data_IF_044914163711
#
_entry.id   IF_044914163711
#
_cell.length_a   1.000
_cell.length_b   1.000
_cell.length_c   1.000
_cell.angle_alpha   90.00
_cell.angle_beta   90.00
_cell.angle_gamma   90.00
#
_symmetry.space_group_name_H-M   'P 1'
#
loop_
_entity.id
_entity.type
_entity.pdbx_description
1 polymer ?
#
# COMPACT_ATOMS: atom_id res chain seq x y z
N UNK A 1 16.12 -10.62 -27.28
CA UNK A 1 16.37 -9.61 -26.46
C UNK A 1 15.35 -8.88 -26.54
N UNK A 2 14.02 -9.24 -25.25
CA UNK A 2 13.32 -8.47 -25.66
C UNK A 2 13.65 -6.52 -24.85
N UNK A 3 13.96 -5.73 -26.13
CA UNK A 3 13.95 -4.56 -25.22
C UNK A 3 12.55 -3.70 -24.34
N UNK A 4 13.40 -3.07 -23.18
CA UNK A 4 12.33 -2.01 -22.42
C UNK A 4 11.48 -1.45 -23.28
N UNK A 5 10.05 -1.16 -23.02
CA UNK A 5 9.03 -0.86 -23.59
C UNK A 5 9.27 0.58 -23.75
N UNK A 6 9.07 1.45 -24.72
CA UNK A 6 8.78 3.01 -24.49
C UNK A 6 8.06 3.50 -23.72
N UNK A 7 8.33 4.60 -23.10
CA UNK A 7 7.50 5.02 -22.03
C UNK A 7 6.38 5.67 -22.09
N UNK A 8 6.61 6.18 -23.30
CA UNK A 8 4.84 6.42 -23.54
C UNK A 8 3.89 5.13 -23.32
N UNK A 9 4.62 4.02 -24.02
CA UNK A 9 3.57 2.21 -23.59
C UNK A 9 3.15 2.37 -21.92
N UNK A 10 4.48 2.66 -21.26
CA UNK A 10 4.44 2.21 -20.19
C UNK A 10 3.17 2.95 -19.28
N UNK A 11 3.45 4.25 -19.32
CA UNK A 11 2.68 5.32 -19.57
C UNK A 11 1.06 5.34 -19.15
N UNK A 12 0.58 4.78 -20.60
CA UNK A 12 -0.64 4.24 -20.95
C UNK A 12 -1.18 3.08 -20.62
N UNK A 13 -0.02 2.04 -20.53
CA UNK A 13 -0.77 0.88 -19.50
C UNK A 13 -0.74 0.95 -18.07
N UNK A 14 0.41 1.83 -17.61
CA UNK A 14 -0.09 1.99 -15.97
C UNK A 14 -1.43 3.22 -15.64
N UNK A 15 -1.73 4.10 -17.03
CA UNK A 15 -2.88 4.84 -17.00
C UNK A 15 -3.96 4.09 -16.78
N UNK A 16 -4.13 2.71 -17.13
CA UNK A 16 -5.43 1.99 -17.80
C UNK A 16 -5.56 1.54 -16.23
N UNK A 17 -4.61 0.86 -16.26
CA UNK A 17 -4.21 0.03 -14.57
C UNK A 17 -4.87 0.85 -13.31
N UNK A 18 -4.31 2.19 -13.30
CA UNK A 18 -5.42 2.99 -12.27
C UNK A 18 -6.46 3.42 -12.05
N UNK A 19 -7.22 3.70 -13.57
CA UNK A 19 -8.06 4.21 -13.73
C UNK A 19 -9.41 2.56 -13.83
N UNK A 20 -8.70 1.39 -14.24
CA UNK A 20 -9.62 0.04 -13.71
C UNK A 20 -9.57 0.34 -12.08
N UNK A 21 -8.36 -0.33 -11.41
CA UNK A 21 -8.20 -0.51 -10.29
C UNK A 21 -8.44 0.75 -8.73
N UNK A 22 -8.52 2.11 -9.26
CA UNK A 22 -8.90 2.59 -8.30
C UNK A 22 -9.58 3.45 -8.64
N UNK A 23 -10.60 4.16 -8.90
CA UNK A 23 -11.36 5.60 -9.02
C UNK A 23 -11.26 6.29 -7.82
N UNK A 24 -10.84 6.41 -7.18
CA UNK A 24 -10.28 7.41 -5.84
C UNK A 24 -9.18 7.68 -6.29
N UNK A 25 -8.02 6.94 -6.34
CA UNK A 25 -6.72 7.49 -6.67
C UNK A 25 -6.72 7.92 -8.36
N UNK A 26 -7.37 7.20 -9.31
CA UNK A 26 -7.41 8.06 -10.47
C UNK A 26 -7.78 9.49 -10.74
N UNK A 27 -8.71 9.58 -9.72
CA UNK A 27 -9.20 10.88 -9.49
C UNK A 27 -8.47 12.02 -9.05
N UNK A 28 -7.55 11.68 -7.79
CA UNK A 28 -6.75 12.19 -6.71
C UNK A 28 -5.45 12.25 -7.44
N UNK A 29 -4.93 11.46 -8.15
CA UNK A 29 -3.86 11.64 -9.23
C UNK A 29 -3.73 12.82 -9.99
N UNK A 30 -4.95 13.48 -10.35
CA UNK A 30 -5.23 14.45 -11.48
C UNK A 30 -4.47 15.56 -11.06
N UNK A 31 -4.41 16.12 -9.63
CA UNK A 31 -4.19 16.73 -8.54
C UNK A 31 -2.80 17.22 -8.95
N UNK A 32 -1.85 16.52 -9.36
CA UNK A 32 -0.32 16.25 -9.46
C UNK A 32 -0.11 16.67 -10.56
N UNK A 33 1.65 17.74 -11.29
CA UNK A 33 1.50 17.63 -12.09
C UNK A 33 2.03 16.41 -12.94
N UNK A 34 1.78 16.91 -14.65
CA UNK A 34 1.85 15.89 -15.60
C UNK A 34 3.39 15.10 -15.21
N UNK A 35 4.13 15.11 -15.12
CA UNK A 35 5.31 14.38 -14.63
C UNK A 35 4.87 13.64 -13.44
N UNK A 36 5.15 14.17 -12.26
CA UNK A 36 5.02 13.39 -10.92
C UNK A 36 3.59 12.57 -11.18
N UNK A 37 2.75 12.71 -11.65
CA UNK A 37 1.14 11.95 -12.06
C UNK A 37 1.34 10.68 -13.16
N UNK A 38 2.39 10.50 -13.54
CA UNK A 38 2.68 9.52 -14.60
C UNK A 38 3.97 8.62 -13.95
N UNK A 39 4.80 9.60 -13.31
CA UNK A 39 5.81 8.54 -12.05
C UNK A 39 4.72 7.80 -11.00
N UNK A 40 3.53 8.77 -10.45
CA UNK A 40 2.82 7.54 -9.61
C UNK A 40 1.98 6.89 -10.07
N UNK A 41 1.74 7.02 -11.51
CA UNK A 41 0.87 5.58 -12.43
C UNK A 41 1.53 4.59 -12.14
N UNK A 42 2.98 4.56 -13.12
CA UNK A 42 3.83 3.70 -12.95
C UNK A 42 3.98 2.85 -11.57
N UNK A 43 3.98 3.54 -10.48
CA UNK A 43 4.48 2.97 -9.09
C UNK A 43 2.96 2.02 -9.10
N UNK A 44 1.92 2.56 -9.36
CA UNK A 44 0.56 1.82 -8.89
C UNK A 44 0.37 0.85 -9.37
N UNK A 45 0.85 1.02 -11.29
CA UNK A 45 0.99 -0.57 -11.60
C UNK A 45 1.42 -1.88 -11.28
N UNK A 46 2.80 -1.20 -10.58
CA UNK A 46 3.50 -2.19 -10.21
C UNK A 46 2.78 -2.93 -8.26
N UNK A 47 2.79 -1.86 -8.00
CA UNK A 47 1.87 -2.17 -6.54
C UNK A 47 0.62 -3.28 -6.66
N UNK A 48 -0.52 -2.71 -7.48
CA UNK A 48 -1.21 -3.56 -8.41
C UNK A 48 -1.08 -4.96 -9.07
N UNK A 49 0.20 -4.93 -9.99
CA UNK A 49 0.34 -6.30 -10.31
C UNK A 49 1.19 -7.16 -9.34
N UNK A 50 2.11 -6.58 -8.04
CA UNK A 50 2.45 -7.75 -6.94
C UNK A 50 0.87 -7.88 -6.17
N UNK A 51 -0.12 -7.08 -5.66
CA UNK A 51 -0.83 -7.68 -5.05
C UNK A 51 -1.83 -8.93 -6.32
N UNK A 52 -2.12 -8.48 -7.47
CA UNK A 52 -3.01 -9.64 -8.26
C UNK A 52 -1.89 -10.75 -7.85
N UNK A 53 -0.67 -10.83 -7.93
CA UNK A 53 0.29 -11.81 -8.01
C UNK A 53 0.08 -12.49 -6.75
N UNK A 54 0.10 -11.85 -5.45
CA UNK A 54 0.12 -12.20 -4.26
C UNK A 54 -1.64 -12.92 -4.15
N UNK A 55 -2.61 -12.13 -4.53
CA UNK A 55 -3.91 -13.12 -4.36
C UNK A 55 -4.12 -14.23 -5.54
N UNK A 56 -3.25 -14.33 -6.53
CA UNK A 56 -3.58 -14.80 -7.38
C UNK A 56 -4.54 -15.37 -8.52
N UNK A 57 -4.28 -13.73 -8.88
CA UNK A 57 -5.67 -13.30 -9.32
C UNK A 57 -5.13 -12.85 -10.70
N UNK A 58 -5.87 -12.40 -12.03
CA UNK A 58 -5.50 -11.86 -13.05
C UNK A 58 -6.92 -10.49 -12.97
N UNK A 59 -6.10 -9.25 -12.28
CA UNK A 59 -7.15 -8.15 -12.18
C UNK A 59 -8.63 -8.26 -11.76
N UNK A 60 -8.32 -8.61 -9.87
CA UNK A 60 -9.30 -8.52 -9.29
C UNK A 60 -10.41 -9.81 -8.98
N UNK A 61 -10.18 -11.13 -9.95
CA UNK A 61 -11.15 -11.40 -10.24
C UNK A 61 -11.38 -12.90 -8.92
N UNK A 62 -12.10 -13.86 -8.65
CA UNK A 62 -12.27 -14.72 -7.77
C UNK A 62 -11.34 -15.11 -7.28
N UNK A 63 -11.00 -15.35 -5.93
CA UNK A 63 -9.82 -15.87 -5.22
C UNK A 63 -9.60 -17.36 -5.85
N UNK A 64 -8.86 -18.06 -6.66
CA UNK A 64 -8.91 -19.51 -6.64
C UNK A 64 -7.86 -19.84 -5.80
N UNK A 65 -8.28 -21.66 -5.67
CA UNK A 65 -7.43 -22.04 -4.60
C UNK A 65 -5.68 -22.32 -5.29
N UNK A 66 -5.21 -21.73 -5.20
CA UNK A 66 -3.37 -21.44 -5.95
C UNK A 66 -2.57 -22.18 -4.76
N UNK A 67 -1.79 -22.80 -6.45
CA UNK A 67 -0.75 -24.45 -5.77
C UNK A 67 0.40 -24.32 -5.07
N UNK A 68 0.93 -22.72 -5.21
CA UNK A 68 1.84 -22.40 -4.50
C UNK A 68 2.26 -20.67 -4.22
N UNK A 69 1.98 -20.73 -2.92
CA UNK A 69 2.19 -19.10 -2.56
C UNK A 69 3.58 -18.65 -2.52
N UNK A 70 4.98 -19.53 -2.42
CA UNK A 70 5.86 -19.59 -2.14
C UNK A 70 6.34 -18.86 -3.55
N UNK A 71 6.04 -19.74 -4.91
CA UNK A 71 6.43 -19.88 -5.93
C UNK A 71 6.54 -18.68 -6.38
N UNK A 72 5.21 -17.85 -6.22
CA UNK A 72 4.80 -16.49 -6.77
C UNK A 72 5.69 -15.31 -5.82
N UNK A 73 5.46 -15.17 -4.65
CA UNK A 73 6.58 -14.46 -4.07
C UNK A 73 8.12 -14.44 -4.63
N UNK A 74 8.54 -15.59 -4.73
CA UNK A 74 9.43 -15.87 -5.60
C UNK A 74 10.05 -14.99 -6.79
N UNK A 75 8.87 -14.95 -7.80
CA UNK A 75 8.95 -14.77 -8.86
C UNK A 75 8.56 -12.98 -9.11
N UNK A 76 7.29 -12.89 -7.87
CA UNK A 76 7.65 -11.35 -7.89
C UNK A 76 9.00 -11.09 -7.24
N UNK A 77 9.71 -11.17 -6.24
CA UNK A 77 11.20 -10.47 -6.20
C UNK A 77 11.83 -10.75 -7.51
N UNK A 78 11.77 -12.02 -8.30
CA UNK A 78 12.87 -12.46 -9.22
C UNK A 78 13.04 -11.10 -10.12
N UNK A 79 11.14 -10.51 -10.53
CA UNK A 79 10.74 -9.33 -11.38
C UNK A 79 10.82 -8.24 -11.19
N UNK A 80 11.00 -7.83 -9.65
CA UNK A 80 11.33 -6.53 -9.18
C UNK A 80 12.49 -6.33 -9.45
N UNK A 81 13.14 -7.37 -8.29
CA UNK A 81 14.93 -7.34 -9.20
C UNK A 81 15.73 -6.93 -10.00
N UNK A 82 15.24 -7.79 -11.35
CA UNK A 82 15.35 -7.38 -12.69
C UNK A 82 15.54 -6.09 -13.12
N UNK A 83 13.80 -5.58 -12.68
CA UNK A 83 13.48 -4.37 -12.88
C UNK A 83 13.95 -3.23 -12.40
N UNK A 84 14.87 -3.30 -10.94
CA UNK A 84 15.25 -2.43 -10.26
C UNK A 84 17.08 -2.07 -10.65
N UNK A 85 17.44 -3.17 -11.88
CA UNK A 85 18.85 -3.87 -12.53
C UNK A 85 18.51 -2.95 -14.02
N UNK A 86 17.26 -2.33 -13.85
CA UNK A 86 17.35 -1.65 -15.61
C UNK A 86 16.95 -3.05 -16.69
N UNK A 87 16.54 -4.50 -16.53
CA UNK A 87 16.63 -5.01 -16.94
C UNK A 87 15.55 -5.26 -17.92
N UNK A 88 14.83 -5.20 -18.68
CA UNK A 88 13.33 -5.81 -19.56
C UNK A 88 12.77 -7.15 -18.84
N UNK A 89 11.90 -7.16 -18.06
CA UNK A 89 11.20 -7.75 -17.20
C UNK A 89 10.33 -9.16 -18.23
N UNK A 90 9.79 -8.20 -18.88
CA UNK A 90 8.54 -8.83 -19.95
C UNK A 90 6.98 -8.24 -19.44
N UNK A 91 6.96 -7.80 -18.21
CA UNK A 91 5.69 -7.07 -17.79
C UNK A 91 5.66 -5.80 -17.78
N UNK A 92 5.08 -4.94 -18.37
CA UNK A 92 5.12 -3.53 -18.24
C UNK A 92 4.83 -2.81 -17.59
N UNK A 93 4.19 -3.88 -15.93
CA UNK A 93 4.13 -2.89 -14.97
C UNK A 93 5.38 -2.68 -13.95
N UNK A 94 6.31 -4.29 -14.17
CA UNK A 94 7.41 -4.22 -13.72
C UNK A 94 8.97 -3.38 -14.15
N UNK A 95 8.62 -2.84 -15.32
CA UNK A 95 9.23 -2.78 -16.29
C UNK A 95 9.27 -0.82 -16.06
N UNK A 96 7.72 -0.24 -15.88
CA UNK A 96 7.62 0.52 -15.49
C UNK A 96 8.20 1.21 -14.01
N UNK A 97 7.93 0.53 -13.09
CA UNK A 97 8.47 0.64 -11.96
C UNK A 97 10.21 0.85 -12.27
N UNK A 98 10.71 -0.14 -12.60
CA UNK A 98 12.26 -0.05 -12.57
C UNK A 98 12.47 1.59 -13.38
N UNK A 99 11.99 1.72 -14.33
CA UNK A 99 12.16 3.20 -14.81
C UNK A 99 11.94 4.38 -13.95
N UNK A 100 10.74 4.36 -13.47
CA UNK A 100 10.66 5.44 -12.07
C UNK A 100 11.30 5.36 -10.94
N UNK A 101 11.70 4.32 -10.51
CA UNK A 101 13.20 4.04 -8.90
C UNK A 101 14.28 4.71 -9.60
N UNK A 102 14.94 4.51 -10.81
CA UNK A 102 16.27 5.18 -11.31
C UNK A 102 15.86 6.59 -11.99
N UNK A 103 14.40 7.01 -12.37
CA UNK A 103 14.42 8.65 -12.01
C UNK A 103 14.37 9.51 -11.23
N UNK A 104 13.76 8.84 -10.26
CA UNK A 104 14.14 9.22 -8.84
C UNK A 104 14.97 9.07 -7.56
N UNK A 105 15.73 8.20 -7.75
CA UNK A 105 16.77 7.54 -7.19
C UNK A 105 15.77 6.81 -6.12
N UNK A 106 14.79 6.03 -5.83
CA UNK A 106 14.48 5.80 -4.66
C UNK A 106 14.87 4.39 -4.33
N UNK A 107 15.27 4.09 -2.90
CA UNK A 107 15.72 3.40 -2.87
C UNK A 107 15.13 2.10 -2.46
N UNK A 108 15.85 1.21 -3.28
CA UNK A 108 15.21 -0.26 -3.39
C UNK A 108 14.62 -1.25 -1.96
N UNK A 109 15.20 -0.35 -0.78
CA UNK A 109 14.54 -1.41 0.08
C UNK A 109 13.20 -1.13 0.47
N UNK A 110 12.34 0.23 0.16
CA UNK A 110 10.97 -0.24 0.12
C UNK A 110 10.26 -0.64 -0.94
N UNK A 111 10.58 -1.25 -2.03
CA UNK A 111 10.00 -2.19 -3.06
C UNK A 111 9.78 -3.91 -1.84
N UNK A 112 11.61 -3.91 -1.59
CA UNK A 112 11.20 -5.17 -0.94
C UNK A 112 10.59 -5.21 0.85
N UNK A 113 10.44 -4.37 1.09
CA UNK A 113 9.52 -3.97 2.73
C UNK A 113 8.23 -4.23 2.23
N UNK A 114 7.73 -3.76 0.47
CA UNK A 114 6.55 -3.99 0.49
C UNK A 114 6.44 -5.59 0.15
N UNK A 115 6.90 -6.44 -0.52
CA UNK A 115 7.46 -7.58 -1.38
C UNK A 115 7.25 -8.33 0.30
N UNK A 116 7.87 -8.35 1.36
CA UNK A 116 7.54 -8.53 2.65
C UNK A 116 6.40 -8.66 3.10
N UNK A 117 5.62 -7.43 3.32
CA UNK A 117 4.21 -7.60 3.99
C UNK A 117 3.52 -8.78 2.79
N UNK A 118 3.13 -8.78 1.61
CA UNK A 118 2.92 -9.86 0.44
C UNK A 118 3.44 -10.92 1.28
N UNK A 119 4.23 -11.58 1.84
CA UNK A 119 5.18 -12.63 2.55
C UNK A 119 4.27 -13.03 3.76
N UNK A 120 3.73 -11.72 4.77
CA UNK A 120 3.24 -11.97 5.65
C UNK A 120 1.90 -12.59 5.52
N UNK A 121 1.35 -12.02 4.53
CA UNK A 121 -0.50 -12.47 4.08
C UNK A 121 -0.19 -13.89 3.25
N UNK A 122 0.62 -13.95 2.60
CA UNK A 122 0.90 -15.37 2.51
C UNK A 122 0.88 -16.51 3.14
N UNK A 123 1.72 -16.17 4.14
CA UNK A 123 1.79 -17.15 5.75
C UNK A 123 0.71 -17.03 6.45
N UNK A 124 -0.54 -16.64 6.10
CA UNK A 124 -1.51 -16.42 7.15
C UNK A 124 -1.27 -15.76 8.53
N UNK A 125 -0.61 -15.15 8.12
CA UNK A 125 0.41 -13.71 9.56
C UNK A 125 -0.87 -13.20 10.64
N UNK A 126 -1.10 -12.90 11.81
CA UNK A 126 -1.42 -12.38 12.45
C UNK A 126 -0.78 -11.67 13.47
N UNK A 127 -1.01 -10.28 13.43
CA UNK A 127 -0.39 -9.36 14.59
C UNK A 127 -0.89 -9.79 16.18
N UNK A 128 0.38 -9.55 16.51
CA UNK A 128 0.27 -10.34 18.25
C UNK A 128 0.46 -8.97 19.46
N UNK A 129 0.86 -8.02 18.83
CA UNK A 129 1.17 -6.56 19.05
C UNK A 129 0.25 -5.64 18.65
N UNK A 130 0.21 -4.44 18.72
CA UNK A 130 -0.11 -3.20 18.14
C UNK A 130 1.43 -2.69 17.64
N UNK A 131 2.67 -2.81 17.81
CA UNK A 131 3.72 -2.81 17.04
C UNK A 131 3.73 -4.16 16.10
N UNK A 132 3.42 -4.98 16.14
CA UNK A 132 3.56 -6.11 14.85
C UNK A 132 2.36 -5.41 13.86
N UNK A 133 0.82 -5.10 14.54
CA UNK A 133 0.02 -3.70 13.55
C UNK A 133 1.20 -3.32 12.71
N UNK A 134 1.30 -2.12 13.66
CA UNK A 134 2.14 -0.43 12.29
C UNK A 134 3.16 -1.52 12.24
N UNK A 135 4.11 -2.43 12.20
CA UNK A 135 5.50 -3.12 11.09
C UNK A 135 4.40 -3.71 9.91
N UNK A 136 3.42 -4.10 10.00
CA UNK A 136 2.58 -4.75 8.87
C UNK A 136 2.03 -3.52 8.10
N UNK A 137 1.40 -2.44 8.44
CA UNK A 137 1.12 -1.52 8.00
C UNK A 137 2.10 -0.68 7.51
N UNK A 138 3.43 -0.47 8.12
CA UNK A 138 4.21 0.10 7.53
C UNK A 138 4.85 -0.90 6.16
N UNK A 139 4.59 -1.80 6.35
CA UNK A 139 4.81 -2.87 5.13
C UNK A 139 4.00 -2.62 3.65
N UNK A 140 3.22 -2.75 4.12
CA UNK A 140 1.54 -2.79 2.83
C UNK A 140 1.71 -1.22 2.50
N UNK A 141 1.67 -0.61 3.14
CA UNK A 141 1.45 0.94 2.91
C UNK A 141 2.42 2.07 3.52
N UNK A 142 3.61 1.90 4.40
CA UNK A 142 3.79 3.01 4.80
C UNK A 142 5.09 3.22 3.78
N UNK A 143 6.04 2.00 3.28
CA UNK A 143 6.96 1.47 2.01
C UNK A 143 6.61 2.75 1.32
N UNK A 144 5.47 2.15 0.32
CA UNK A 144 4.73 3.10 -0.26
C UNK A 144 4.59 4.73 -0.37
N UNK A 145 4.43 5.02 0.65
CA UNK A 145 4.62 6.13 1.60
C UNK A 145 5.38 6.96 1.01
N UNK A 146 6.49 6.06 1.55
CA UNK A 146 8.05 6.60 1.44
C UNK A 146 8.56 6.91 -0.33
N UNK A 147 8.31 5.48 -1.03
CA UNK A 147 8.40 5.87 -2.33
C UNK A 147 7.91 6.73 -3.18
N UNK A 148 6.48 7.23 -2.55
CA UNK A 148 5.68 8.77 -2.89
C UNK A 148 6.79 9.76 -2.85
N UNK A 149 6.76 10.09 -1.95
CA UNK A 149 7.56 11.05 -1.35
C UNK A 149 8.80 11.32 -1.84
N UNK A 150 9.30 10.37 -1.78
CA UNK A 150 10.60 10.97 -2.86
C UNK A 150 10.28 11.08 -4.62
N UNK A 151 9.55 10.51 -4.83
CA UNK A 151 8.95 10.30 -5.99
C UNK A 151 8.24 11.95 -6.47
N UNK A 152 8.02 12.57 -5.17
CA UNK A 152 7.59 13.73 -5.62
C UNK A 152 8.53 14.39 -5.29
N UNK A 153 9.82 14.40 -5.07
CA UNK A 153 11.54 15.12 -5.04
C UNK A 153 11.79 15.42 -3.68
N UNK A 154 11.42 14.35 -2.29
CA UNK A 154 11.88 14.56 -1.36
C UNK A 154 12.99 14.11 -1.46
N UNK A 155 14.12 14.26 -1.08
CA UNK A 155 15.23 13.71 -0.55
C UNK A 155 15.73 12.48 0.16
N UNK A 156 16.10 10.86 -0.54
CA UNK A 156 15.99 9.75 0.14
C UNK A 156 16.54 9.71 1.25
N UNK A 157 17.28 10.91 1.58
CA UNK A 157 18.26 11.19 3.39
C UNK A 157 17.53 11.77 4.06
N UNK A 158 16.25 12.59 3.63
CA UNK A 158 15.55 13.38 4.47
C UNK A 158 14.79 12.70 5.37
N UNK A 159 15.11 11.89 6.47
CA UNK A 159 14.20 10.64 7.42
C UNK A 159 13.19 11.16 7.80
N UNK A 160 13.05 12.78 8.41
CA UNK A 160 11.94 13.42 9.16
C UNK A 160 10.83 13.07 8.32
N UNK A 161 11.33 13.66 6.82
CA UNK A 161 9.83 13.95 5.50
C UNK A 161 9.88 12.63 5.31
N UNK A 162 10.57 11.90 5.08
CA UNK A 162 10.02 9.90 5.16
C UNK A 162 9.40 9.79 6.05
N UNK A 163 9.54 9.87 7.25
CA UNK A 163 8.86 9.18 8.11
C UNK A 163 7.15 10.17 8.51
N UNK A 164 7.17 11.42 7.69
CA UNK A 164 6.34 11.85 7.96
C UNK A 164 5.05 11.00 6.69
N UNK A 165 5.93 10.80 5.78
CA UNK A 165 5.05 10.02 4.29
C UNK A 165 4.83 8.58 4.90
N UNK A 166 5.77 8.05 6.18
CA UNK A 166 5.33 6.64 6.52
C UNK A 166 4.25 7.19 7.11
N UNK A 167 3.71 7.77 7.92
CA UNK A 167 2.90 8.37 9.09
C UNK A 167 1.63 7.97 7.70
N UNK A 168 1.71 8.95 6.97
CA UNK A 168 0.18 8.89 5.76
C UNK A 168 -0.01 7.29 5.60
N UNK A 169 0.61 6.48 4.79
CA UNK A 169 0.60 5.16 4.73
C UNK A 169 0.15 4.31 5.92
N UNK A 170 0.70 4.27 7.36
CA UNK A 170 0.15 4.16 8.49
C UNK A 170 -0.91 4.10 8.44
N UNK A 171 -1.89 5.62 8.31
CA UNK A 171 -3.03 6.10 8.64
C UNK A 171 -3.77 5.47 7.90
N UNK A 172 -3.63 4.94 6.49
CA UNK A 172 -4.44 4.37 5.21
C UNK A 172 -4.68 2.95 5.78
N UNK A 173 -3.58 2.63 6.00
CA UNK A 173 -3.87 1.20 6.22
C UNK A 173 -4.49 0.61 7.87
N UNK A 174 -4.25 1.47 8.77
CA UNK A 174 -5.27 1.39 9.93
C UNK A 174 -6.86 2.10 9.44
N UNK A 175 -7.16 2.58 8.98
CA UNK A 175 -8.88 2.95 8.18
C UNK A 175 -9.27 2.02 7.49
N UNK A 176 -8.10 1.45 6.66
CA UNK A 176 -8.67 0.03 5.60
C UNK A 176 -9.14 -1.19 6.60
N UNK A 177 -8.09 -1.37 7.24
CA UNK A 177 -8.62 -2.32 8.50
C UNK A 177 -9.89 -2.22 9.47
N UNK A 178 -9.78 -0.90 9.61
CA UNK A 178 -10.86 -0.66 10.68
C UNK A 178 -12.94 -1.05 9.79
N UNK A 179 -12.33 -0.38 8.73
CA UNK A 179 -13.55 -0.13 7.46
C UNK A 179 -13.59 -1.78 7.48
N UNK A 180 -12.94 -2.65 7.11
CA UNK A 180 -13.14 -3.91 6.59
C UNK A 180 -12.91 -4.98 7.24
N UNK A 181 -12.83 -5.07 8.81
CA UNK A 181 -12.63 -5.86 9.69
C UNK A 181 -13.98 -7.09 9.36
N UNK A 182 -15.01 -6.85 8.83
CA UNK A 182 -15.87 -7.69 8.87
C UNK A 182 -15.72 -8.79 7.45
N UNK A 183 -15.19 -7.99 6.33
CA UNK A 183 -14.98 -8.85 4.97
C UNK A 183 -13.62 -9.29 5.21
N UNK A 184 -12.61 -8.74 5.59
CA UNK A 184 -11.33 -9.79 6.60
C UNK A 184 -11.52 -10.92 6.90
N UNK A 185 -12.61 -10.63 8.08
CA UNK A 185 -12.93 -12.27 8.95
C UNK A 185 -13.94 -13.02 8.19
N UNK A 186 -14.53 -12.76 7.08
CA UNK A 186 -15.46 -13.68 5.96
C UNK A 186 -14.26 -13.88 5.10
N UNK A 187 -12.85 -13.32 4.97
CA UNK A 187 -12.22 -14.27 3.92
C UNK A 187 -11.08 -15.16 4.90
N UNK A 188 -11.19 -14.95 5.95
CA UNK A 188 -10.44 -15.65 7.16
C UNK A 188 -8.96 -14.80 7.92
N UNK A 189 -8.86 -13.83 7.60
CA UNK A 189 -7.74 -12.79 7.91
C UNK A 189 -8.15 -12.09 9.45
N UNK A 190 -7.50 -11.75 9.87
CA UNK A 190 -7.59 -11.19 10.94
C UNK A 190 -6.53 -10.02 11.48
N UNK A 191 -6.60 -8.53 11.39
CA UNK A 191 -5.46 -7.72 11.30
C UNK A 191 -5.67 -7.41 12.93
N UNK A 192 -6.57 -7.79 13.56
CA UNK A 192 -6.61 -7.01 14.99
C UNK A 192 -5.42 -7.72 15.43
N UNK A 193 -4.55 -6.60 16.37
CA UNK A 193 -3.60 -7.45 17.26
C UNK A 193 -4.44 -8.54 18.51
N UNK A 194 -3.67 -9.60 18.80
CA UNK A 194 -4.18 -10.64 19.52
C UNK A 194 -4.52 -10.50 21.28
N UNK A 195 -3.45 -9.11 21.23
CA UNK A 195 -3.89 -8.98 23.11
C UNK A 195 -4.84 -7.89 23.11
N UNK A 196 -5.53 -7.15 22.01
CA UNK A 196 -6.33 -6.67 22.35
C UNK A 196 -7.53 -7.01 22.03
N UNK A 197 -7.72 -8.19 21.09
CA UNK A 197 -8.80 -9.27 21.35
C UNK A 197 -9.34 -9.74 22.69
N UNK A 198 -7.80 -10.01 23.44
CA UNK A 198 -8.20 -11.06 24.28
C UNK A 198 -8.52 -10.05 25.56
N UNK A 199 -8.34 -8.77 25.64
CA UNK A 199 -8.47 -7.84 26.47
C UNK A 199 -9.99 -7.84 26.71
N UNK A 200 -11.00 -7.75 25.41
CA UNK A 200 -12.30 -7.60 25.30
C UNK A 200 -12.72 -9.45 25.34
N UNK A 201 -12.44 -10.39 25.56
CA UNK A 201 -12.99 -11.56 25.59
C UNK A 201 -13.40 -12.00 24.30
N UNK A 202 -12.40 -11.63 23.11
CA UNK A 202 -12.83 -12.05 21.72
C UNK A 202 -11.85 -13.09 20.99
N UNK A 203 -12.15 -13.27 20.78
CA UNK A 203 -11.27 -14.42 19.34
C UNK A 203 -11.34 -14.02 17.96
N UNK A 204 -10.39 -14.21 16.77
CA UNK A 204 -11.03 -14.48 15.57
C UNK A 204 -12.39 -14.68 15.26
N UNK A 205 -12.53 -16.28 16.04
CA UNK A 205 -13.70 -16.83 15.19
C UNK A 205 -15.15 -16.20 16.19
N UNK A 206 -15.06 -15.58 17.22
CA UNK A 206 -16.33 -15.15 17.78
C UNK A 206 -16.61 -13.70 17.32
N UNK A 207 -15.24 -12.84 16.37
CA UNK A 207 -15.35 -11.69 16.31
C UNK A 207 -17.02 -10.95 16.00
N UNK A 208 -17.30 -12.07 15.09
CA UNK A 208 -18.28 -11.45 13.85
C UNK A 208 -19.83 -12.29 14.61
N UNK A 209 -19.73 -12.27 15.62
CA UNK A 209 -20.69 -12.35 16.32
C UNK A 209 -22.09 -11.54 16.91
N UNK A 210 -23.07 -11.36 16.52
CA UNK A 210 -23.87 -10.35 17.60
C UNK A 210 -23.96 -9.74 18.85
N UNK A 211 -23.13 -10.57 19.96
CA UNK A 211 -22.76 -10.26 20.64
C UNK A 211 -21.55 -9.34 21.22
N UNK A 212 -20.30 -9.59 19.95
CA UNK A 212 -19.21 -9.14 19.77
C UNK A 212 -18.94 -7.65 19.54
N UNK A 213 -20.40 -7.28 18.88
CA UNK A 213 -20.13 -5.72 17.72
C UNK A 213 -20.43 -4.45 18.83
N UNK A 214 -20.94 -4.47 20.33
CA UNK A 214 -20.22 -3.31 20.92
C UNK A 214 -19.06 -3.14 21.13
N UNK A 215 -18.13 -4.14 21.61
CA UNK A 215 -16.53 -4.62 21.74
C UNK A 215 -15.39 -4.09 20.45
N UNK A 216 -16.43 -5.01 19.22
CA UNK A 216 -15.61 -4.59 17.82
C UNK A 216 -15.89 -2.56 17.71
N UNK A 217 -16.86 -2.03 18.22
CA UNK A 217 -17.03 -0.81 18.06
C UNK A 217 -15.94 0.04 18.69
N UNK A 218 -15.26 -0.79 20.26
CA UNK A 218 -14.27 -0.20 20.67
C UNK A 218 -12.99 -0.42 20.00
N UNK A 219 -12.45 -1.58 19.34
CA UNK A 219 -11.33 -1.78 18.18
C UNK A 219 -11.76 -1.18 17.04
N UNK A 220 -12.49 -0.86 16.38
CA UNK A 220 -12.78 0.25 15.64
C UNK A 220 -12.40 1.60 15.67
N UNK A 221 -13.16 1.75 16.81
CA UNK A 221 -12.49 3.46 17.12
C UNK A 221 -11.13 3.46 17.70
N UNK A 222 -10.39 2.56 18.29
CA UNK A 222 -8.98 2.89 18.15
C UNK A 222 -8.58 2.78 17.28
N UNK A 223 -8.26 1.99 16.33
CA UNK A 223 -7.78 2.09 14.55
C UNK A 223 -8.16 3.10 14.29
N UNK A 224 -9.76 3.69 14.26
CA UNK A 224 -9.91 5.07 13.66
C UNK A 224 -9.16 6.38 14.32
N UNK A 225 -9.03 6.03 15.86
CA UNK A 225 -8.35 7.39 16.03
C UNK A 225 -6.65 7.16 15.84
N UNK A 226 -6.13 5.82 15.81
CA UNK A 226 -5.02 6.11 15.61
C UNK A 226 -4.32 6.48 14.44
N UNK A 227 -5.47 6.36 13.10
CA UNK A 227 -5.42 6.60 11.80
C UNK A 227 -5.39 7.81 11.66
N UNK A 228 -6.31 8.69 12.75
CA UNK A 228 -6.19 9.92 12.74
C UNK A 228 -5.27 10.84 13.13
N UNK A 229 -4.52 10.14 14.39
CA UNK A 229 -3.23 10.83 14.94
C UNK A 229 -2.20 10.35 13.76
N UNK A 230 -1.59 9.48 13.07
CA UNK A 230 -0.89 9.66 11.75
C UNK A 230 -1.19 10.20 11.01
N UNK A 231 -2.24 10.79 10.08
CA UNK A 231 -2.52 11.43 9.72
C UNK A 231 -2.34 12.94 10.18
N UNK A 232 -2.58 13.34 11.11
CA UNK A 232 -2.30 14.60 11.94
C UNK A 232 -0.76 14.84 11.68
N UNK A 233 0.37 13.49 12.27
CA UNK A 233 1.44 13.47 12.13
C UNK A 233 1.89 13.68 10.55
N UNK A 234 1.13 13.22 10.15
CA UNK A 234 1.76 13.21 8.17
C UNK A 234 2.06 14.82 7.92
N UNK A 235 0.44 15.16 8.25
CA UNK A 235 0.17 16.87 7.72
C UNK A 235 1.77 17.76 7.77
N UNK A 236 2.46 17.43 9.01
CA UNK A 236 3.43 18.17 9.00
C UNK A 236 4.83 18.06 8.00
N UNK A 237 4.67 16.67 6.91
CA UNK A 237 5.31 16.69 6.12
C UNK A 237 5.22 17.48 5.15
N UNK A 238 3.60 17.98 4.85
CA UNK A 238 3.73 18.42 3.94
C UNK A 238 4.19 19.85 3.38
N UNK A 239 4.82 20.58 4.25
CA UNK A 239 5.70 21.54 3.77
C UNK A 239 6.98 22.05 3.13
N UNK A 240 7.22 20.36 3.42
CA UNK A 240 8.77 20.00 2.10
C UNK A 240 8.26 19.43 0.82
N UNK A 241 7.04 19.40 0.50
CA UNK A 241 6.55 18.54 -0.77
C UNK A 241 6.42 20.30 -1.84
N UNK A 242 6.32 20.04 -2.80
CA UNK A 242 6.05 21.06 -3.63
C UNK A 242 4.58 20.91 -3.72
N UNK A 243 4.08 22.68 -3.88
CA UNK A 243 3.00 22.77 -3.71
C UNK A 243 1.60 22.24 -4.06
N UNK A 244 1.91 21.56 -5.95
CA UNK A 244 1.00 20.62 -6.44
C UNK A 244 0.90 18.97 -5.65
N UNK A 245 1.65 18.62 -5.39
CA UNK A 245 1.75 17.78 -4.28
C UNK A 245 1.82 18.08 -3.16
N UNK A 246 1.84 19.08 -2.08
CA UNK A 246 1.36 18.92 -0.89
C UNK A 246 -0.21 19.30 -0.93
N UNK A 247 -0.56 19.92 -2.19
CA UNK A 247 -2.52 19.72 -2.45
C UNK A 247 -3.18 18.51 -2.48
N UNK A 248 -2.19 17.64 -3.35
CA UNK A 248 -2.57 16.48 -3.93
C UNK A 248 -2.85 15.12 -2.66
N UNK A 249 -1.77 15.60 -1.84
CA UNK A 249 -1.58 14.84 -0.79
C UNK A 249 -2.84 15.12 0.39
N UNK A 250 -2.39 16.56 0.65
CA UNK A 250 -3.77 16.66 1.73
C UNK A 250 -5.43 16.99 1.37
N UNK A 251 -5.30 16.67 0.18
CA UNK A 251 -7.03 16.09 -0.77
C UNK A 251 -7.02 14.75 -0.43
N UNK A 252 -6.01 13.83 -0.62
CA UNK A 252 -5.72 12.72 -0.60
C UNK A 252 -6.88 11.92 0.76
N UNK A 253 -5.41 12.58 1.58
CA UNK A 253 -5.55 12.69 3.56
C UNK A 253 -7.31 12.64 3.86
N UNK A 254 -7.94 13.81 3.23
CA UNK A 254 -8.90 14.46 3.81
C UNK A 254 -10.21 13.45 2.55
N UNK A 255 -9.82 12.96 1.50
CA UNK A 255 -10.64 12.29 1.01
C UNK A 255 -10.94 10.94 1.98
N UNK A 256 -9.52 9.91 2.01
CA UNK A 256 -9.50 9.05 2.98
C UNK A 256 -9.98 9.29 4.76
N UNK A 257 -9.83 10.20 5.22
CA UNK A 257 -9.62 10.77 6.58
C UNK A 257 -11.78 10.98 6.45
N UNK A 258 -12.11 10.99 5.59
CA UNK A 258 -13.85 11.13 4.97
C UNK A 258 -14.19 9.47 5.67
N UNK A 259 -13.60 8.09 4.45
CA UNK A 259 -14.09 7.60 4.64
C UNK A 259 -13.80 6.13 6.04
N UNK A 260 -13.16 6.61 6.90
CA UNK A 260 -12.20 6.20 7.93
C UNK A 260 -13.21 6.84 9.14
N UNK A 261 -14.23 7.26 8.58
CA UNK A 261 -15.45 8.35 10.04
C UNK A 261 -16.86 7.68 9.67
#
# INVERSE_FOLDING_TARGET
MSDIPDRAALVVHARDSIARGSRSFAMASKLFAPETRERAWLLYAWCRKCDDIADGQDHGGALSVVTDAQARLSDMRALTDRALRGEPTGDPAFDGFGLVMRECAIPARYAHDLIDGFALDAADWRPRTEDDLLRYCYHVAGAVGCMMAVLMGVDPADEATLDRACDLGLAFQLANIARDIGEDAAAGRCYLPVAWLADLDLTPATLMTPAARPRLGILGRRLASMAAQYEESARHGTGALPARSAWAVLAAAGIYGDIAR
#
